data_IF_286374686600
#
_entry.id   IF_286374686600
#
_cell.length_a   1.000
_cell.length_b   1.000
_cell.length_c   1.000
_cell.angle_alpha   90.00
_cell.angle_beta   90.00
_cell.angle_gamma   90.00
#
_symmetry.space_group_name_H-M   'P 1'
#
loop_
_entity.id
_entity.type
_entity.pdbx_description
1 polymer ?
#
# COMPACT_ATOMS: atom_id res chain seq x y z
N UNK A 1 -7.51 -10.51 10.59
CA UNK A 1 -7.27 -9.86 9.23
C UNK A 1 -6.23 -11.57 8.91
N UNK A 2 -6.34 -11.35 7.19
CA UNK A 2 -5.51 -12.56 6.88
C UNK A 2 -4.40 -12.52 6.27
N UNK A 3 -4.10 -11.06 5.84
CA UNK A 3 -2.69 -10.47 5.53
C UNK A 3 -2.13 -9.37 5.99
N UNK A 4 -1.00 -8.93 5.81
CA UNK A 4 0.01 -7.54 6.00
C UNK A 4 0.25 -7.16 4.75
N UNK A 5 -0.30 -6.22 4.71
CA UNK A 5 0.20 -5.12 3.52
C UNK A 5 1.76 -4.59 4.40
N UNK A 6 3.12 -4.70 3.65
CA UNK A 6 3.94 -3.88 4.03
C UNK A 6 4.20 -2.28 3.09
N UNK A 7 4.90 -1.63 3.93
CA UNK A 7 5.07 -0.04 3.25
C UNK A 7 6.49 0.35 3.56
N UNK A 8 7.06 0.37 2.38
CA UNK A 8 8.78 0.84 2.87
C UNK A 8 9.08 2.56 2.30
N UNK A 9 9.05 3.34 3.41
CA UNK A 9 9.11 4.33 2.96
C UNK A 9 10.95 4.54 2.68
N UNK A 10 11.67 4.29 1.72
CA UNK A 10 12.88 4.00 1.73
C UNK A 10 13.63 5.25 1.61
N UNK A 11 13.35 6.68 1.91
CA UNK A 11 13.63 8.09 1.97
C UNK A 11 14.01 8.21 3.76
N UNK A 12 13.07 7.71 4.36
CA UNK A 12 13.45 8.31 5.74
C UNK A 12 13.57 6.92 6.62
N UNK A 13 13.41 5.28 5.75
CA UNK A 13 14.00 3.95 6.32
C UNK A 13 13.13 3.64 7.37
N UNK A 14 11.75 4.12 7.56
CA UNK A 14 10.59 3.41 8.06
C UNK A 14 9.57 2.33 7.51
N UNK A 15 9.58 1.31 7.95
CA UNK A 15 8.75 0.10 7.62
C UNK A 15 7.42 0.23 8.64
N UNK A 16 6.20 0.68 8.11
CA UNK A 16 4.97 0.43 8.17
C UNK A 16 4.09 -0.94 7.69
N UNK A 17 3.38 -1.28 8.70
CA UNK A 17 2.82 -3.07 8.80
C UNK A 17 1.14 -2.79 8.44
N UNK A 18 0.81 -2.90 7.68
CA UNK A 18 -0.70 -2.77 7.59
C UNK A 18 -1.56 -3.96 7.36
N UNK A 19 -2.74 -4.24 8.53
CA UNK A 19 -3.24 -5.49 8.40
C UNK A 19 -4.53 -5.04 8.08
N UNK A 20 -4.40 -6.08 6.90
CA UNK A 20 -5.53 -6.12 6.09
C UNK A 20 -6.74 -7.34 5.68
N UNK A 21 -7.95 -7.07 5.09
CA UNK A 21 -8.60 -8.52 5.49
C UNK A 21 -8.89 -8.70 4.14
N UNK A 22 -8.35 -8.05 2.39
CA UNK A 22 -8.74 -8.63 1.46
C UNK A 22 -7.55 -7.83 0.65
N UNK A 23 -7.35 -8.73 -0.92
CA UNK A 23 -6.30 -8.46 -2.15
C UNK A 23 -6.49 -7.81 -2.54
N UNK A 24 -8.09 -7.13 -2.97
CA UNK A 24 -8.66 -6.92 -4.04
C UNK A 24 -7.88 -5.27 -4.31
N UNK A 25 -7.34 -5.10 -5.55
CA UNK A 25 -6.20 -3.90 -5.63
C UNK A 25 -7.32 -2.76 -5.23
N UNK A 26 -8.28 -2.30 -5.71
CA UNK A 26 -9.24 -1.41 -5.41
C UNK A 26 -9.38 -0.83 -4.01
N UNK A 27 -9.55 -1.86 -2.88
CA UNK A 27 -9.73 -1.95 -1.42
C UNK A 27 -8.35 -1.63 -0.76
N UNK A 28 -7.32 -1.94 -1.85
CA UNK A 28 -5.89 -1.86 -0.95
C UNK A 28 -5.40 -0.59 -1.47
N UNK A 29 -6.14 -0.21 -2.58
CA UNK A 29 -5.68 1.68 -2.87
C UNK A 29 -6.32 2.46 -1.92
N UNK A 30 -7.90 2.19 -2.10
CA UNK A 30 -8.33 3.21 -0.92
C UNK A 30 -8.36 3.08 0.13
N UNK A 31 -7.57 1.95 1.30
CA UNK A 31 -6.71 1.56 2.43
C UNK A 31 -5.32 2.77 2.23
N UNK A 32 -4.42 2.17 1.38
CA UNK A 32 -3.46 3.10 1.36
C UNK A 32 -3.26 4.42 1.23
N UNK A 33 -4.01 5.11 0.00
CA UNK A 33 -4.62 6.64 0.25
C UNK A 33 -5.21 6.77 1.68
N UNK A 34 -6.26 6.32 2.40
CA UNK A 34 -6.62 6.65 3.49
C UNK A 34 -5.09 6.67 4.56
N UNK A 35 -4.61 6.11 5.02
CA UNK A 35 -3.32 5.45 6.01
C UNK A 35 -2.22 6.34 5.44
N UNK A 36 -1.61 6.09 4.32
CA UNK A 36 -0.23 6.28 4.34
C UNK A 36 0.10 7.49 3.63
N UNK A 37 -0.93 8.12 2.10
CA UNK A 37 -1.12 9.44 2.42
C UNK A 37 -1.22 10.35 3.49
N UNK A 38 -2.30 9.85 4.10
CA UNK A 38 -2.39 10.87 4.71
C UNK A 38 -0.64 11.42 6.41
N UNK A 39 -0.40 10.08 6.24
CA UNK A 39 0.77 9.95 6.79
C UNK A 39 2.35 10.81 6.06
N UNK A 40 2.58 10.74 5.05
CA UNK A 40 3.75 10.96 4.05
C UNK A 40 3.66 11.89 3.08
N UNK A 41 2.27 12.55 2.63
CA UNK A 41 1.92 13.17 2.29
C UNK A 41 1.88 12.43 0.63
N UNK A 42 1.74 13.07 -0.58
CA UNK A 42 2.21 12.22 -1.79
C UNK A 42 3.36 12.06 -2.01
N UNK A 43 3.31 10.89 -2.41
CA UNK A 43 4.79 9.77 -2.69
C UNK A 43 5.12 10.39 -4.42
N UNK A 44 6.12 10.94 -4.84
CA UNK A 44 6.58 10.90 -6.41
C UNK A 44 6.88 9.80 -6.44
N UNK A 45 6.61 8.30 -6.24
CA UNK A 45 7.13 7.53 -6.80
C UNK A 45 6.56 6.07 -5.52
N UNK A 46 5.77 5.22 -6.65
CA UNK A 46 5.45 4.03 -5.59
C UNK A 46 6.09 3.09 -6.77
N UNK A 47 6.79 2.02 -5.96
CA UNK A 47 7.47 0.88 -6.03
C UNK A 47 6.67 -0.05 -5.49
N UNK A 48 5.84 -1.22 -6.24
CA UNK A 48 4.84 -2.20 -6.14
C UNK A 48 5.44 -3.59 -6.32
N UNK A 49 5.04 -4.55 -5.78
CA UNK A 49 5.61 -5.69 -6.06
C UNK A 49 4.47 -6.59 -7.31
N UNK A 50 5.08 -6.82 -8.73
CA UNK A 50 4.43 -6.77 -9.91
C UNK A 50 3.26 -8.04 -9.58
N UNK A 51 2.73 -8.50 -8.60
CA UNK A 51 1.87 -9.06 -8.25
C UNK A 51 0.25 -8.70 -8.65
N UNK A 52 -0.73 -10.16 -9.37
CA UNK A 52 -1.62 -9.35 -9.44
C UNK A 52 -2.67 -8.40 -8.56
N UNK A 53 -2.21 -8.71 -7.33
CA UNK A 53 -3.00 -8.00 -6.05
C UNK A 53 -3.34 -6.18 -6.32
N UNK A 54 -1.71 -6.06 -6.53
CA UNK A 54 -1.52 -4.99 -6.84
C UNK A 54 -1.75 -3.92 -8.49
N UNK A 55 -2.42 -4.86 -9.42
CA UNK A 55 -2.54 -4.14 -10.93
C UNK A 55 -4.27 -4.19 -11.25
N UNK A 56 -4.51 -3.52 -11.36
CA UNK A 56 -6.29 -3.84 -11.39
C UNK A 56 -6.31 -3.19 -12.83
N UNK A 57 -6.92 -3.75 -14.07
CA UNK A 57 -7.33 -3.60 -15.56
C UNK A 57 -8.75 -3.13 -15.99
N UNK A 58 -9.18 -2.65 -14.75
CA UNK A 58 -10.53 -1.75 -15.09
C UNK A 58 -10.53 -1.58 -16.49
#
# INVERSE_FOLDING_TARGET
>A
YKHILIIVNKFIKIKYYMLITTLNALKLAKQFFKRVYSLYKYPNIIIFNKSTQFISTF
#
